data_IF_155838295135
#
_entry.id   IF_155838295135
#
_cell.length_a   1.000
_cell.length_b   1.000
_cell.length_c   1.000
_cell.angle_alpha   90.00
_cell.angle_beta   90.00
_cell.angle_gamma   90.00
#
_symmetry.space_group_name_H-M   'P 1'
#
loop_
_entity.id
_entity.type
_entity.pdbx_description
1 polymer ?
#
# COMPACT_ATOMS: atom_id res chain seq x y z
N UNK A 1 23.27 -19.00 11.01
CA UNK A 1 22.87 -17.27 10.65
C UNK A 1 24.36 -17.31 9.69
N UNK A 2 24.40 -16.66 8.78
CA UNK A 2 26.00 -16.46 8.14
C UNK A 2 26.34 -14.84 8.62
N UNK A 3 26.89 -14.22 8.64
CA UNK A 3 27.09 -12.60 8.71
C UNK A 3 26.21 -11.84 7.67
N UNK A 4 26.40 -12.68 6.27
CA UNK A 4 25.84 -11.56 5.27
C UNK A 4 24.25 -11.77 4.71
N UNK A 5 23.58 -13.13 5.45
CA UNK A 5 22.44 -13.14 5.39
C UNK A 5 21.61 -12.40 6.79
N UNK A 6 22.53 -11.90 7.73
CA UNK A 6 22.16 -10.56 8.62
C UNK A 6 21.98 -9.20 7.66
N UNK A 7 22.86 -8.99 7.37
CA UNK A 7 23.15 -8.10 6.44
C UNK A 7 21.96 -7.98 4.79
N UNK A 8 22.00 -8.59 4.35
CA UNK A 8 20.49 -8.60 3.35
C UNK A 8 19.53 -8.64 4.44
N UNK A 9 18.52 -9.17 5.49
CA UNK A 9 17.73 -9.25 6.39
C UNK A 9 18.08 -7.38 6.79
N UNK A 10 18.86 -6.76 6.96
CA UNK A 10 18.77 -5.49 7.62
C UNK A 10 18.72 -4.31 6.50
N UNK A 11 19.58 -4.44 4.66
CA UNK A 11 18.89 -3.63 4.12
C UNK A 11 18.24 -4.42 3.35
N UNK A 12 16.78 -4.83 3.65
CA UNK A 12 15.51 -4.93 3.53
C UNK A 12 14.50 -4.57 4.31
N UNK A 13 14.87 -4.99 5.76
CA UNK A 13 14.13 -4.61 6.78
C UNK A 13 13.45 -2.82 7.56
N UNK A 14 15.06 -2.43 7.47
CA UNK A 14 15.05 -1.03 8.32
C UNK A 14 14.52 -0.16 6.70
N UNK A 15 14.51 -0.19 5.59
CA UNK A 15 13.72 0.52 4.56
C UNK A 15 12.32 0.13 4.84
N UNK A 16 11.80 -0.67 4.97
CA UNK A 16 10.34 -1.20 4.74
C UNK A 16 9.64 -0.64 6.51
N UNK A 17 10.69 -1.57 7.50
CA UNK A 17 9.77 -0.29 8.74
C UNK A 17 9.97 1.03 8.76
N UNK A 18 10.88 1.54 7.96
CA UNK A 18 11.04 3.12 8.15
C UNK A 18 10.00 3.64 7.00
N UNK A 19 8.85 2.94 6.05
CA UNK A 19 8.05 2.96 5.07
C UNK A 19 7.01 2.87 5.66
N UNK A 20 6.67 2.23 6.40
CA UNK A 20 5.72 1.20 7.23
C UNK A 20 5.53 2.59 8.31
N UNK A 21 6.96 2.39 9.16
CA UNK A 21 6.52 3.75 10.46
C UNK A 21 5.92 5.30 9.72
N UNK A 22 7.05 5.50 8.94
CA UNK A 22 6.46 6.65 8.36
C UNK A 22 5.01 6.85 7.83
N UNK A 23 4.39 5.73 7.48
CA UNK A 23 2.58 5.47 6.90
C UNK A 23 1.93 5.80 8.14
N UNK A 24 2.44 5.11 9.25
CA UNK A 24 1.61 4.96 10.74
C UNK A 24 1.73 5.91 11.28
N UNK A 25 2.66 6.89 11.05
CA UNK A 25 2.69 8.48 12.00
C UNK A 25 2.28 9.40 11.05
N UNK A 26 2.22 8.98 9.99
CA UNK A 26 0.93 10.12 9.04
C UNK A 26 -0.29 10.23 9.65
N UNK A 27 -1.07 8.79 9.75
CA UNK A 27 -1.99 8.93 10.61
C UNK A 27 -1.99 9.20 11.74
N UNK A 28 -1.28 9.25 12.69
CA UNK A 28 -1.22 9.52 14.13
C UNK A 28 -1.15 10.79 14.10
N UNK A 29 -0.15 11.55 12.97
CA UNK A 29 -0.18 12.81 13.74
C UNK A 29 -1.45 13.69 12.91
N UNK A 30 -2.18 13.20 11.54
CA UNK A 30 -3.22 13.40 11.18
C UNK A 30 -4.59 13.52 11.97
N UNK A 31 -4.55 12.36 13.29
CA UNK A 31 -5.56 12.15 14.10
C UNK A 31 -5.47 13.12 15.54
N UNK A 32 -4.24 13.58 15.85
CA UNK A 32 -3.73 14.80 16.84
C UNK A 32 -3.84 15.94 16.64
N UNK A 33 -3.80 16.23 15.04
CA UNK A 33 -4.13 17.44 14.35
C UNK A 33 -5.99 17.48 14.60
N UNK A 34 -6.40 16.57 14.26
CA UNK A 34 -8.01 16.31 14.21
C UNK A 34 -8.66 16.35 16.14
N UNK A 35 -7.81 16.19 16.47
CA UNK A 35 -8.08 15.43 18.19
C UNK A 35 -8.83 14.47 18.43
N UNK A 36 -8.67 13.66 17.48
CA UNK A 36 -9.09 12.31 16.90
C UNK A 36 -8.62 11.13 17.89
N UNK A 37 -9.59 10.71 19.21
CA UNK A 37 -8.84 9.76 19.96
C UNK A 37 -7.83 8.33 19.80
N UNK A 38 -6.71 8.05 19.42
CA UNK A 38 -5.48 7.54 18.63
C UNK A 38 -4.64 6.31 19.59
N UNK A 39 -4.17 5.27 19.58
CA UNK A 39 -3.24 4.63 20.08
C UNK A 39 -1.81 5.19 19.59
N UNK A 40 -0.73 5.00 20.45
CA UNK A 40 0.29 5.41 19.44
C UNK A 40 0.71 3.86 18.76
N UNK A 41 1.36 4.29 17.48
CA UNK A 41 1.36 3.24 16.79
C UNK A 41 2.19 1.63 17.04
N UNK A 42 2.03 0.74 17.53
CA UNK A 42 2.01 -0.33 17.53
C UNK A 42 2.70 -1.55 16.57
N UNK A 43 3.68 -1.41 16.14
CA UNK A 43 4.40 -2.84 15.11
C UNK A 43 3.96 -4.21 15.51
N UNK A 44 3.40 -4.54 14.72
CA UNK A 44 2.76 -6.26 14.94
C UNK A 44 3.53 -7.18 13.58
N UNK A 45 3.95 -7.76 14.48
CA UNK A 45 4.97 -9.38 13.62
C UNK A 45 4.00 -9.84 12.63
N UNK A 46 4.55 -10.53 11.65
CA UNK A 46 4.09 -10.65 10.33
C UNK A 46 3.78 -12.07 11.27
N UNK A 47 2.69 -13.04 10.99
CA UNK A 47 2.35 -14.24 10.59
C UNK A 47 2.39 -15.06 9.70
N UNK A 48 3.27 -15.67 9.45
CA UNK A 48 4.01 -16.16 8.11
C UNK A 48 3.10 -17.03 7.00
N UNK A 49 1.75 -16.06 6.21
CA UNK A 49 1.34 -16.81 5.31
C UNK A 49 0.66 -15.41 4.36
N UNK A 50 0.32 -15.30 3.36
CA UNK A 50 1.25 -16.84 2.52
C UNK A 50 2.73 -16.21 2.19
N UNK A 51 3.32 -17.29 1.72
CA UNK A 51 4.51 -17.50 1.73
C UNK A 51 4.56 -16.50 -0.03
N UNK A 52 6.01 -15.71 -0.12
CA UNK A 52 7.04 -15.02 0.74
C UNK A 52 6.38 -13.79 1.35
N UNK A 53 6.01 -13.78 2.57
CA UNK A 53 5.93 -12.65 3.64
C UNK A 53 6.93 -12.26 4.23
N UNK A 54 6.91 -10.61 4.15
CA UNK A 54 7.55 -9.64 5.07
C UNK A 54 7.54 -10.18 6.70
N UNK A 55 8.66 -9.76 6.95
CA UNK A 55 8.68 -10.79 8.54
C UNK A 55 7.37 -9.17 9.52
N UNK A 56 7.05 -8.11 9.20
CA UNK A 56 6.37 -7.56 9.57
C UNK A 56 5.20 -6.64 8.91
N UNK A 57 3.53 -7.19 9.69
CA UNK A 57 2.66 -6.91 9.02
C UNK A 57 2.83 -5.05 9.00
N UNK A 58 3.39 -4.15 9.14
CA UNK A 58 3.42 -2.86 9.93
C UNK A 58 3.50 -2.38 11.55
N UNK A 59 3.00 -1.00 11.53
CA UNK A 59 2.42 -0.73 12.72
C UNK A 59 1.13 -0.63 12.45
N UNK A 60 0.18 -0.48 13.81
CA UNK A 60 -1.09 -0.06 13.97
C UNK A 60 -1.82 0.86 15.02
N UNK A 61 -2.49 1.78 14.00
CA UNK A 61 -3.12 2.30 15.55
C UNK A 61 -4.97 2.22 15.16
N UNK A 62 -5.23 2.40 16.78
CA UNK A 62 -6.30 1.63 17.14
C UNK A 62 -7.36 3.32 17.31
N UNK A 63 -8.29 3.13 16.42
CA UNK A 63 -9.08 4.38 16.45
C UNK A 63 -10.08 4.39 17.68
N UNK A 64 -10.21 5.38 18.50
CA UNK A 64 -11.04 5.22 20.28
C UNK A 64 -12.29 5.98 20.04
N UNK A 65 -12.05 6.90 19.20
CA UNK A 65 -13.10 8.12 19.11
C UNK A 65 -13.32 8.01 17.85
N UNK A 66 -15.04 8.14 17.17
CA UNK A 66 -15.27 8.54 16.15
C UNK A 66 -14.82 9.62 15.43
N UNK A 67 -14.97 9.72 13.78
CA UNK A 67 -14.14 11.10 13.17
C UNK A 67 -14.85 11.99 13.49
N UNK A 68 -14.70 13.51 13.36
CA UNK A 68 -15.77 14.78 13.52
C UNK A 68 -16.40 15.00 12.22
N UNK A 69 -15.94 15.21 11.22
CA UNK A 69 -16.32 15.16 10.00
C UNK A 69 -15.29 15.00 8.95
N UNK A 70 -15.96 15.20 7.66
CA UNK A 70 -15.50 14.35 6.42
C UNK A 70 -14.09 15.02 6.25
N UNK A 71 -13.55 16.50 6.71
CA UNK A 71 -12.17 16.46 6.28
C UNK A 71 -11.05 16.14 7.71
N UNK A 72 -11.60 15.96 8.67
CA UNK A 72 -11.13 15.16 9.29
C UNK A 72 -10.93 13.54 9.04
N UNK A 73 -11.54 12.82 8.56
CA UNK A 73 -11.85 11.64 7.81
C UNK A 73 -10.62 11.67 6.59
N UNK A 74 -11.07 12.69 5.83
CA UNK A 74 -9.95 12.95 4.37
C UNK A 74 -8.77 12.90 4.81
N UNK A 75 -8.52 13.77 6.01
CA UNK A 75 -7.07 14.13 6.40
C UNK A 75 -6.15 12.83 7.02
N UNK A 76 -7.14 11.66 7.64
CA UNK A 76 -6.92 10.85 8.37
C UNK A 76 -6.15 9.88 7.16
N UNK A 77 -7.46 9.67 6.45
CA UNK A 77 -6.78 8.58 5.57
C UNK A 77 -6.20 8.61 4.10
N UNK A 78 -6.03 10.20 4.03
CA UNK A 78 -4.88 10.70 2.91
C UNK A 78 -3.26 10.17 3.70
N UNK A 79 -3.41 10.91 4.98
CA UNK A 79 -2.12 11.14 5.36
C UNK A 79 -1.09 9.74 5.64
N UNK A 80 -1.61 8.92 6.04
CA UNK A 80 -0.46 7.57 5.71
C UNK A 80 -0.59 7.21 4.20
N UNK A 81 -0.76 7.05 3.28
CA UNK A 81 -0.92 6.27 2.35
C UNK A 81 0.16 7.20 1.55
N UNK A 82 0.08 9.16 1.62
CA UNK A 82 0.94 9.73 1.25
C UNK A 82 2.31 9.99 1.45
N UNK A 83 2.36 10.22 3.19
CA UNK A 83 3.37 9.51 3.92
C UNK A 83 4.37 8.71 3.75
N UNK A 84 3.64 7.51 3.33
CA UNK A 84 4.44 6.18 3.11
C UNK A 84 5.02 6.20 2.14
N UNK A 85 4.30 6.65 0.91
CA UNK A 85 4.94 7.16 -0.58
C UNK A 85 5.81 7.57 -1.12
N UNK A 86 5.71 9.10 0.07
CA UNK A 86 6.69 9.92 0.30
C UNK A 86 8.15 8.87 0.40
N UNK A 87 8.45 8.16 1.10
CA UNK A 87 9.12 7.30 1.53
C UNK A 87 9.42 6.30 0.61
N UNK A 88 8.46 5.66 0.27
CA UNK A 88 8.33 4.44 -0.54
C UNK A 88 9.80 4.52 -1.90
N UNK A 89 8.92 5.84 -2.59
CA UNK A 89 9.64 6.63 -3.85
C UNK A 89 11.39 6.56 -4.05
N UNK A 90 11.83 7.08 -2.83
CA UNK A 90 13.17 7.23 -2.56
C UNK A 90 13.80 6.37 -2.63
N UNK A 91 13.25 5.73 -1.17
CA UNK A 91 14.27 3.76 -1.08
C UNK A 91 13.99 2.79 -2.10
N UNK A 92 13.19 3.25 -3.32
CA UNK A 92 12.83 1.89 -4.27
C UNK A 92 13.56 3.17 -5.33
N UNK A 93 13.53 4.46 -5.43
CA UNK A 93 14.80 4.77 -6.45
C UNK A 93 16.42 4.16 -6.29
N UNK A 94 16.60 4.64 -4.72
CA UNK A 94 18.06 4.54 -4.12
C UNK A 94 18.31 2.91 -4.71
N UNK A 95 17.33 1.74 -4.08
CA UNK A 95 17.40 0.33 -4.47
C UNK A 95 17.37 -0.11 -5.93
N UNK A 96 16.95 0.87 -6.61
CA UNK A 96 17.15 0.63 -8.56
C UNK A 96 18.53 0.68 -8.80
N UNK A 97 19.04 1.99 -8.54
CA UNK A 97 20.10 2.19 -8.56
C UNK A 97 21.44 0.99 -7.91
N UNK A 98 21.06 0.87 -6.75
CA UNK A 98 21.86 -0.85 -6.69
C UNK A 98 21.58 -2.03 -7.25
N UNK A 99 20.33 -1.98 -8.00
CA UNK A 99 19.92 -3.37 -8.96
C UNK A 99 20.62 -3.78 -9.90
N UNK A 100 21.38 -4.67 -10.64
CA UNK A 100 21.76 -5.37 -11.52
C UNK A 100 21.14 -6.13 -12.40
N UNK A 101 21.09 -5.20 -13.98
CA UNK A 101 20.34 -6.14 -15.13
C UNK A 101 20.98 -6.74 -15.48
N UNK A 102 20.72 -8.24 -15.42
CA UNK A 102 21.33 -9.82 -15.54
C UNK A 102 20.50 -10.38 -16.69
N UNK A 103 21.42 -11.49 -17.31
CA UNK A 103 20.75 -12.24 -18.64
C UNK A 103 19.88 -12.79 -18.05
N UNK A 104 18.20 -12.64 -18.60
CA UNK A 104 17.40 -14.02 -18.17
C UNK A 104 17.59 -15.15 -18.15
N UNK A 105 18.01 -16.02 -17.12
CA UNK A 105 18.54 -17.35 -17.49
C UNK A 105 17.27 -18.69 -17.45
N UNK A 106 15.96 -18.20 -18.08
CA UNK A 106 14.95 -18.77 -17.85
C UNK A 106 14.54 -19.58 -16.69
N UNK A 107 14.94 -19.26 -15.42
CA UNK A 107 15.13 -20.03 -14.17
C UNK A 107 13.74 -20.18 -13.85
N UNK A 108 13.25 -21.14 -13.32
CA UNK A 108 11.78 -20.77 -12.40
C UNK A 108 12.24 -19.54 -10.96
N UNK A 109 11.31 -19.09 -10.92
CA UNK A 109 11.56 -17.70 -10.29
C UNK A 109 10.61 -17.14 -10.09
N UNK A 110 10.06 -16.02 -8.97
CA UNK A 110 9.26 -14.84 -9.23
C UNK A 110 9.25 -13.46 -9.22
N UNK A 111 9.01 -13.44 -10.58
CA UNK A 111 8.74 -12.34 -11.16
C UNK A 111 7.81 -10.89 -10.07
N UNK A 112 8.24 -9.85 -9.81
CA UNK A 112 7.26 -8.79 -9.51
C UNK A 112 6.45 -8.37 -10.46
N UNK A 113 4.93 -8.00 -9.95
CA UNK A 113 4.35 -6.94 -11.23
C UNK A 113 4.64 -6.00 -10.80
N UNK A 114 4.65 -5.12 -12.01
CA UNK A 114 5.11 -3.53 -12.35
C UNK A 114 3.92 -2.84 -12.19
N UNK A 115 3.80 -2.00 -11.49
CA UNK A 115 2.57 -0.69 -11.35
C UNK A 115 3.47 0.11 -12.40
N UNK A 116 2.37 0.80 -12.45
CA UNK A 116 2.65 2.08 -13.79
C UNK A 116 3.84 3.44 -12.97
N UNK A 117 3.83 3.44 -11.62
CA UNK A 117 4.97 3.90 -10.88
C UNK A 117 6.12 3.22 -10.79
N UNK A 118 6.26 2.11 -10.61
CA UNK A 118 7.23 1.23 -10.90
C UNK A 118 8.06 1.23 -12.51
N UNK A 119 7.30 1.07 -13.00
CA UNK A 119 7.64 0.91 -14.51
C UNK A 119 8.55 2.25 -14.70
N UNK A 120 7.73 3.19 -14.65
CA UNK A 120 8.00 5.15 -15.08
C UNK A 120 10.17 5.43 -13.65
N UNK A 121 9.81 4.89 -12.71
CA UNK A 121 10.89 5.14 -11.92
C UNK A 121 12.07 3.89 -12.27
N UNK A 122 11.98 2.25 -12.84
CA UNK A 122 12.72 1.81 -13.51
C UNK A 122 13.50 1.95 -14.50
N UNK A 123 12.53 2.43 -15.82
CA UNK A 123 12.72 3.04 -17.08
C UNK A 123 14.25 4.46 -16.45
N UNK A 124 13.49 5.02 -15.53
CA UNK A 124 13.69 6.49 -15.17
C UNK A 124 15.69 5.79 -14.83
N UNK A 125 15.84 5.19 -14.04
CA UNK A 125 16.89 5.22 -12.81
C UNK A 125 17.92 4.25 -13.68
N UNK A 126 17.14 2.70 -14.62
CA UNK A 126 18.17 1.94 -14.90
C UNK A 126 17.99 1.92 -16.74
N UNK A 127 17.33 2.30 -17.31
CA UNK A 127 16.88 2.73 -18.82
C UNK A 127 15.79 1.74 -19.49
N UNK A 128 16.32 1.63 -20.54
CA UNK A 128 15.68 0.76 -21.64
C UNK A 128 16.62 -0.91 -21.11
N UNK A 129 15.79 -2.01 -20.64
CA UNK A 129 16.39 -3.07 -20.59
C UNK A 129 16.05 -3.92 -21.50
N UNK A 130 17.14 -4.35 -22.29
CA UNK A 130 16.86 -4.96 -23.53
C UNK A 130 16.37 -6.24 -23.32
N UNK A 131 15.49 -6.87 -24.54
CA UNK A 131 14.46 -7.84 -24.29
C UNK A 131 16.02 -9.25 -24.27
N UNK A 132 15.47 -10.02 -23.05
CA UNK A 132 16.24 -11.12 -22.56
C UNK A 132 17.17 -11.19 -21.50
N UNK A 133 17.20 -9.48 -20.83
CA UNK A 133 17.37 -9.21 -19.30
C UNK A 133 16.30 -9.25 -18.51
N UNK A 134 16.81 -9.01 -17.55
CA UNK A 134 15.76 -9.26 -16.08
C UNK A 134 16.70 -8.07 -15.51
N UNK A 135 15.78 -7.28 -14.30
CA UNK A 135 16.25 -6.67 -13.42
C UNK A 135 16.49 -7.60 -11.94
N UNK A 136 17.30 -8.17 -11.68
CA UNK A 136 17.96 -8.66 -10.38
C UNK A 136 17.93 -7.54 -9.34
N UNK A 137 16.94 -7.04 -8.85
CA UNK A 137 16.15 -6.01 -7.67
C UNK A 137 17.39 -6.12 -6.23
N UNK A 138 17.84 -5.19 -5.87
CA UNK A 138 18.17 -5.14 -4.45
C UNK A 138 17.17 -4.87 -3.62
N UNK A 139 17.55 -5.77 -2.10
CA UNK A 139 16.54 -5.89 -1.64
C UNK A 139 15.97 -4.74 -0.69
N UNK A 140 16.79 -3.52 -1.00
CA UNK A 140 16.57 -1.97 -0.75
C UNK A 140 15.18 -1.43 -2.04
N UNK A 141 15.27 -2.47 -3.07
CA UNK A 141 14.84 -2.08 -3.93
C UNK A 141 12.96 -2.94 -3.82
N UNK A 142 13.42 -4.32 -3.30
CA UNK A 142 12.23 -5.00 -2.92
C UNK A 142 11.39 -4.72 -2.23
N UNK A 143 12.12 -3.88 -0.51
CA UNK A 143 11.49 -3.00 0.13
C UNK A 143 10.67 -1.66 -0.13
N UNK A 144 11.40 -0.99 -1.14
CA UNK A 144 10.31 0.15 -1.87
C UNK A 144 9.47 -0.12 -2.77
N UNK A 145 9.40 -1.57 -3.54
CA UNK A 145 7.89 -1.77 -4.45
C UNK A 145 7.41 -2.61 -3.52
N UNK A 146 7.59 -3.27 -2.02
CA UNK A 146 6.94 -3.75 -1.31
C UNK A 146 5.76 -2.90 -0.74
N UNK A 147 6.56 -1.31 0.22
CA UNK A 147 5.88 0.20 0.31
C UNK A 147 4.70 0.09 -0.44
N UNK A 148 5.60 0.36 -1.60
CA UNK A 148 4.27 0.52 -2.88
C UNK A 148 3.00 0.16 -2.96
N UNK A 149 3.18 -1.49 -2.83
CA UNK A 149 2.56 -2.45 -2.71
C UNK A 149 1.51 -2.22 -1.37
N UNK A 150 1.92 -2.31 -0.43
CA UNK A 150 0.91 -2.21 1.23
C UNK A 150 0.36 -0.86 0.70
N UNK A 151 0.75 0.08 0.06
CA UNK A 151 0.05 1.59 -0.11
C UNK A 151 -1.31 1.51 -1.10
N UNK A 152 -0.72 0.59 -2.39
CA UNK A 152 -2.27 0.64 -3.09
C UNK A 152 -3.08 -0.55 -2.43
N UNK A 153 -2.68 -1.56 -1.47
CA UNK A 153 -3.77 -2.02 -0.55
C UNK A 153 -4.59 -1.35 0.13
N UNK A 154 -3.88 -0.65 0.88
CA UNK A 154 -4.36 0.39 1.88
C UNK A 154 -5.36 1.09 0.93
N UNK A 155 -4.71 1.53 0.13
CA UNK A 155 -5.71 2.44 -0.93
C UNK A 155 -7.51 1.72 -1.91
N UNK A 156 -7.42 0.71 -1.18
CA UNK A 156 -8.57 -0.24 -1.79
C UNK A 156 -9.96 0.73 -1.38
N UNK A 157 -11.01 1.45 -2.05
CA UNK A 157 -12.17 1.71 -1.58
C UNK A 157 -12.81 0.95 -1.48
N UNK A 158 -12.30 0.36 0.04
CA UNK A 158 -13.62 -0.24 0.90
C UNK A 158 -13.25 -0.25 2.50
N UNK A 159 -14.49 -0.48 2.91
CA UNK A 159 -14.42 -0.64 4.55
C UNK A 159 -13.86 0.23 5.64
N UNK A 160 -12.99 -0.38 6.18
CA UNK A 160 -11.89 0.36 7.14
C UNK A 160 -10.73 0.84 6.51
N UNK A 161 -10.00 0.66 5.77
CA UNK A 161 -8.85 0.96 4.80
C UNK A 161 -8.92 2.38 4.36
N UNK A 162 -7.56 2.59 3.88
CA UNK A 162 -7.10 4.10 4.31
C UNK A 162 -8.05 4.98 2.72
N UNK A 163 -8.13 3.72 1.44
CA UNK A 163 -8.90 4.26 0.92
C UNK A 163 -10.85 4.22 0.64
N UNK A 164 -10.97 3.44 1.56
CA UNK A 164 -12.37 3.46 2.30
C UNK A 164 -12.49 4.70 2.75
N UNK A 165 -11.73 5.27 3.96
CA UNK A 165 -12.25 6.14 4.39
C UNK A 165 -11.89 7.63 3.30
N UNK A 166 -11.17 7.72 2.51
CA UNK A 166 -10.78 8.27 1.29
C UNK A 166 -11.98 8.80 0.83
N UNK A 167 -12.43 7.37 0.35
CA UNK A 167 -13.76 7.35 -1.01
C UNK A 167 -15.29 7.55 0.05
N UNK A 168 -15.19 7.59 1.49
CA UNK A 168 -16.72 7.75 1.84
C UNK A 168 -16.22 9.25 1.71
N UNK A 169 -15.35 9.96 2.22
CA UNK A 169 -15.42 11.72 2.78
C UNK A 169 -15.33 12.20 1.01
N UNK A 170 -15.31 11.29 0.05
CA UNK A 170 -15.73 12.25 -1.43
C UNK A 170 -17.00 11.84 -2.04
N UNK A 171 -17.71 10.88 -1.61
CA UNK A 171 -18.95 10.68 -2.18
C UNK A 171 -20.23 10.22 -0.87
N UNK A 172 -19.50 10.12 0.14
CA UNK A 172 -20.86 10.13 1.32
C UNK A 172 -21.34 8.65 1.13
N UNK A 173 -22.91 8.51 1.76
CA UNK A 173 -23.61 7.44 1.86
C UNK A 173 -23.50 6.75 0.44
N UNK A 174 -23.13 7.37 -0.26
CA UNK A 174 -23.19 7.13 -2.04
C UNK A 174 -22.46 5.59 -2.47
N UNK A 175 -21.24 5.85 -1.73
CA UNK A 175 -20.10 5.09 -1.65
C UNK A 175 -20.44 3.79 -0.96
N UNK A 176 -21.14 3.69 0.01
CA UNK A 176 -21.38 2.80 0.88
C UNK A 176 -21.92 1.20 0.13
N UNK A 177 -22.90 1.62 -0.95
CA UNK A 177 -23.05 1.11 -1.73
C UNK A 177 -22.34 0.29 -3.05
N UNK A 178 -21.39 1.55 -3.59
CA UNK A 178 -20.79 0.99 -4.41
C UNK A 178 -19.19 -0.08 -3.82
N UNK A 179 -18.96 -0.06 -2.81
CA UNK A 179 -18.17 -0.30 -1.83
C UNK A 179 -18.33 -1.99 -1.35
N UNK A 180 -19.46 -2.11 -1.85
CA UNK A 180 -19.91 -3.33 -1.74
C UNK A 180 -19.85 -4.18 -2.35
N UNK A 181 -19.48 -3.97 -4.08
CA UNK A 181 -19.07 -4.15 -5.08
C UNK A 181 -17.64 -4.75 -5.02
N UNK A 182 -16.41 -3.97 -4.33
CA UNK A 182 -15.42 -3.75 -4.24
C UNK A 182 -14.33 -5.72 -4.08
N UNK A 183 -15.18 -6.57 -2.87
CA UNK A 183 -14.80 -7.42 -2.76
C UNK A 183 -15.23 -8.92 -3.92
N UNK A 184 -16.56 -8.36 -4.89
CA UNK A 184 -16.47 -8.99 -6.02
C UNK A 184 -15.88 -8.81 -7.16
N UNK A 185 -15.07 -7.71 -7.18
CA UNK A 185 -14.49 -7.10 -8.16
C UNK A 185 -12.95 -7.55 -7.81
N UNK A 186 -12.36 -8.22 -6.38
CA UNK A 186 -11.54 -8.72 -5.77
C UNK A 186 -11.37 -10.12 -6.67
N UNK A 187 -12.42 -10.67 -6.28
CA UNK A 187 -13.04 -12.40 -6.46
C UNK A 187 -12.17 -12.64 -8.28
N UNK A 188 -13.09 -11.64 -8.86
CA UNK A 188 -12.81 -11.73 -10.33
C UNK A 188 -11.40 -11.56 -10.61
N UNK A 189 -10.46 -10.53 -9.93
CA UNK A 189 -8.95 -10.43 -9.94
C UNK A 189 -8.35 -11.86 -9.75
N UNK A 190 -8.95 -12.55 -8.57
CA UNK A 190 -8.33 -13.74 -8.19
C UNK A 190 -8.04 -14.30 -9.09
N UNK A 191 -8.63 -14.28 -10.28
CA UNK A 191 -8.34 -15.42 -11.38
C UNK A 191 -6.74 -14.93 -11.75
N UNK A 192 -6.28 -13.79 -11.82
CA UNK A 192 -5.20 -12.84 -11.93
C UNK A 192 -3.65 -13.53 -10.89
N UNK A 193 -4.12 -13.19 -9.99
CA UNK A 193 -3.71 -13.52 -8.35
C UNK A 193 -4.28 -13.97 -7.41
N UNK A 194 -3.76 -14.78 -6.75
CA UNK A 194 -4.46 -15.97 -5.46
C UNK A 194 -4.73 -14.93 -4.72
N UNK A 195 -3.88 -14.10 -4.18
CA UNK A 195 -3.96 -13.31 -3.35
C UNK A 195 -4.88 -12.37 -3.27
N UNK A 196 -6.11 -11.80 -4.43
CA UNK A 196 -6.87 -11.40 -4.70
C UNK A 196 -8.00 -12.20 -4.02
N UNK A 197 -7.69 -12.90 -3.48
CA UNK A 197 -9.31 -13.96 -3.17
C UNK A 197 -8.99 -14.08 -1.59
N UNK A 198 -7.77 -13.84 -1.11
CA UNK A 198 -7.62 -13.59 0.26
C UNK A 198 -7.99 -12.19 0.59
N UNK A 199 -7.89 -11.29 0.00
CA UNK A 199 -8.28 -9.85 0.20
C UNK A 199 -9.76 -9.72 -0.04
N UNK A 200 -10.59 -10.37 -1.28
CA UNK A 200 -11.78 -10.36 -1.13
C UNK A 200 -12.13 -10.91 0.42
N UNK A 201 -11.87 -12.11 0.61
CA UNK A 201 -12.37 -12.88 2.06
C UNK A 201 -12.49 -12.08 3.02
N UNK A 202 -11.30 -11.45 3.65
CA UNK A 202 -10.97 -10.67 4.25
C UNK A 202 -12.03 -9.45 4.13
N UNK A 203 -12.35 -8.58 3.31
CA UNK A 203 -12.95 -7.74 2.99
C UNK A 203 -14.66 -8.34 3.52
N UNK A 204 -14.80 -9.41 2.56
CA UNK A 204 -16.73 -9.89 3.16
C UNK A 204 -16.70 -10.01 4.74
N UNK A 205 -15.57 -10.68 5.37
CA UNK A 205 -15.29 -11.05 6.89
C UNK A 205 -15.49 -9.39 7.89
N UNK A 206 -14.80 -8.42 7.45
CA UNK A 206 -14.87 -7.05 8.01
C UNK A 206 -16.08 -6.54 7.95
N UNK A 207 -16.76 -6.63 6.28
CA UNK A 207 -17.69 -5.92 5.98
C UNK A 207 -16.95 -4.83 5.62
N UNK A 208 -17.33 -4.10 4.23
CA UNK A 208 -17.39 -2.80 3.52
C UNK A 208 -18.32 -1.67 3.78
N UNK A 209 -18.75 -1.45 4.63
CA UNK A 209 -19.72 -0.03 5.26
C UNK A 209 -18.30 0.34 6.06
N UNK A 210 -18.32 1.88 5.62
CA UNK A 210 -17.32 2.88 6.34
C UNK A 210 -18.34 3.64 7.80
N UNK A 211 -17.99 3.58 8.99
CA UNK A 211 -18.38 3.97 9.99
C UNK A 211 -18.86 5.61 10.06
N UNK A 212 -20.19 6.43 10.05
CA UNK A 212 -20.69 7.47 9.61
C UNK A 212 -19.54 8.88 10.20
N UNK A 213 -18.84 9.83 9.83
CA UNK A 213 -18.58 10.99 11.21
C UNK A 213 -20.16 11.43 11.96
N UNK A 214 -19.26 12.41 12.68
CA UNK A 214 -20.49 12.44 13.81
C UNK A 214 -20.88 13.66 12.57
N UNK A 215 -20.69 14.76 12.32
CA UNK A 215 -21.02 15.86 11.11
C UNK A 215 -20.82 15.36 10.04
N UNK A 216 -21.87 14.96 9.36
CA UNK A 216 -21.52 14.33 7.77
C UNK A 216 -22.04 14.89 6.90
N UNK A 217 -22.59 15.93 7.13
CA UNK A 217 -23.55 16.85 6.57
C UNK A 217 -22.50 18.06 6.17
N UNK A 218 -21.44 18.23 6.50
CA UNK A 218 -20.19 19.15 5.94
C UNK A 218 -19.54 19.01 5.10
N UNK A 219 -19.93 19.75 3.85
CA UNK A 219 -19.03 19.67 2.36
C UNK A 219 -17.47 19.68 2.69
N UNK A 220 -17.16 18.64 1.69
CA UNK A 220 -15.51 18.37 1.93
C UNK A 220 -14.97 20.36 1.45
N UNK A 221 -13.58 20.48 2.10
CA UNK A 221 -13.06 22.14 1.70
C UNK A 221 -12.38 21.54 0.91
N UNK A 222 -12.09 22.26 -0.45
CA UNK A 222 -11.90 22.38 -1.82
C UNK A 222 -9.90 21.50 -1.73
N UNK A 223 -9.29 22.18 -0.86
CA UNK A 223 -8.00 21.31 -0.87
C UNK A 223 -7.94 19.97 -0.17
N UNK A 224 -9.26 19.15 0.71
CA UNK A 224 -9.26 17.80 0.96
C UNK A 224 -10.11 17.07 -0.01
N UNK A 225 -10.73 17.54 -1.25
CA UNK A 225 -10.90 17.10 -2.56
C UNK A 225 -9.85 17.38 -3.19
N UNK A 226 -8.68 17.86 -3.45
CA UNK A 226 -7.43 17.65 -4.09
C UNK A 226 -6.31 16.83 -3.40
N UNK A 227 -6.78 16.53 -2.34
CA UNK A 227 -5.93 15.55 -1.03
C UNK A 227 -6.54 14.26 -1.19
N UNK A 228 -8.06 14.15 -2.01
CA UNK A 228 -8.39 12.68 -2.24
C UNK A 228 -8.11 12.42 -3.61
N UNK A 229 -7.84 13.41 -4.21
CA UNK A 229 -7.93 13.23 -5.73
C UNK A 229 -6.60 12.68 -6.09
N UNK A 230 -5.47 13.14 -5.15
CA UNK A 230 -4.00 12.90 -5.00
C UNK A 230 -4.02 11.24 -4.59
N UNK A 231 -4.14 10.98 -3.56
CA UNK A 231 -5.03 9.74 -2.92
C UNK A 231 -5.12 8.61 -3.99
N UNK A 232 -6.32 8.91 -4.89
CA UNK A 232 -6.62 7.98 -5.85
C UNK A 232 -5.74 8.14 -6.95
N UNK A 233 -5.34 8.74 -7.64
CA UNK A 233 -4.13 9.52 -8.40
C UNK A 233 -2.61 8.17 -8.04
N UNK A 234 -2.57 8.11 -7.06
CA UNK A 234 -1.95 7.47 -6.29
C UNK A 234 -1.83 5.74 -6.09
N UNK A 235 -3.40 5.47 -5.93
CA UNK A 235 -4.00 4.25 -6.10
C UNK A 235 -3.21 3.93 -7.93
N UNK A 236 -3.72 4.46 -8.54
CA UNK A 236 -3.52 4.24 -9.40
C UNK A 236 -2.54 3.84 -10.00
N UNK A 237 -1.85 4.66 -9.86
CA UNK A 237 -0.42 4.84 -10.62
C UNK A 237 0.26 3.54 -9.41
N UNK A 238 0.05 3.08 -8.18
CA UNK A 238 0.41 2.28 -7.89
C UNK A 238 -0.03 0.66 -7.96
N UNK A 239 -1.28 0.62 -8.93
CA UNK A 239 -2.23 -0.30 -8.95
C UNK A 239 -1.23 -1.39 -9.95
N UNK A 240 -1.55 -2.70 -9.22
CA UNK A 240 -0.90 -3.60 -10.06
C UNK A 240 -1.63 -5.17 -9.54
N UNK A 241 -2.22 -5.83 -10.65
CA UNK A 241 -3.62 -6.99 -11.15
C UNK A 241 -2.49 -7.84 -10.23
N UNK A 242 -1.16 -8.38 -11.39
CA UNK A 242 -0.79 -9.45 -10.32
C UNK A 242 0.56 -9.17 -10.03
N UNK A 243 0.61 -8.90 -8.80
CA UNK A 243 1.95 -8.22 -8.21
C UNK A 243 2.87 -9.63 -8.10
N UNK A 244 2.74 -10.91 -8.29
CA UNK A 244 3.68 -11.75 -8.13
C UNK A 244 3.06 -13.26 -9.10
N UNK A 245 4.26 -12.60 -9.97
CA UNK A 245 4.41 -13.50 -11.13
C UNK A 245 5.37 -14.87 -11.01
N UNK A 246 4.80 -16.54 -11.33
CA UNK A 246 5.56 -17.30 -11.18
C UNK A 246 6.35 -17.58 -12.65
N UNK A 247 7.54 -17.08 -12.83
CA UNK A 247 8.17 -17.94 -13.92
C UNK A 247 8.67 -19.61 -13.58
N UNK A 248 7.71 -20.16 -15.01
CA UNK A 248 8.21 -21.52 -14.89
C UNK A 248 6.83 -22.44 -14.60
N UNK A 249 5.62 -22.27 -14.96
CA UNK A 249 4.66 -23.31 -14.60
C UNK A 249 3.96 -23.14 -16.55
#
# INVERSE_FOLDING_TARGET
MRPADLLLGLMFNVPLLSILGVHEMGHYTAARRHRVDVTPPYFIPFLPFPPPAPGTMGAIIKLRSPFPDRNSLMDLGAAGPLAGALVAIPVLVAGLSLSEVRRSTGGVGLELGESILFKLLSKAVLGDVPVGYDVALHPVAYAGWLGLFITMLNLIPAGQLDGGHIAYALFGDRFSDVARLVPYALLLMGLAWTGWFIWAAFLLFLGTRHPKPMFDDMPLTRGRVFLGVCSALLYVLCFTLNPFRMLGG
#
